data_IF_541582146492
#
_entry.id   IF_541582146492
#
_cell.length_a   1.000
_cell.length_b   1.000
_cell.length_c   1.000
_cell.angle_alpha   90.00
_cell.angle_beta   90.00
_cell.angle_gamma   90.00
#
_symmetry.space_group_name_H-M   'P 1'
#
loop_
_entity.id
_entity.type
_entity.pdbx_description
1 polymer ?
#
# COMPACT_ATOMS: atom_id res chain seq x y z
N UNK A 1 14.32 -12.56 -12.17
CA UNK A 1 13.38 -11.15 -11.89
C UNK A 1 13.04 -10.56 -10.43
N UNK A 2 14.06 -9.61 -9.71
CA UNK A 2 13.48 -9.24 -8.10
C UNK A 2 12.38 -8.65 -8.67
N UNK A 3 11.33 -9.40 -7.51
CA UNK A 3 9.66 -8.18 -7.34
C UNK A 3 9.97 -7.53 -6.21
N UNK A 4 9.38 -6.18 -6.25
CA UNK A 4 9.49 -5.51 -5.18
C UNK A 4 9.01 -6.05 -3.97
N UNK A 5 7.76 -6.52 -4.33
CA UNK A 5 6.64 -7.39 -3.37
C UNK A 5 6.34 -8.80 -3.71
N UNK A 6 7.46 -9.81 -3.32
CA UNK A 6 6.64 -11.11 -3.71
C UNK A 6 5.09 -11.44 -3.59
N UNK A 7 5.02 -12.06 -4.83
CA UNK A 7 3.21 -12.85 -4.64
C UNK A 7 3.01 -13.20 -3.28
N UNK A 8 1.62 -12.78 -3.22
CA UNK A 8 1.20 -13.55 -1.74
C UNK A 8 0.07 -14.12 -1.71
N UNK A 9 -0.88 -14.67 -2.11
CA UNK A 9 -1.88 -15.34 -1.36
C UNK A 9 -3.05 -14.87 0.11
N UNK A 10 -3.88 -14.72 0.12
CA UNK A 10 -4.95 -13.93 0.96
C UNK A 10 -5.92 -14.49 1.21
N UNK A 11 -6.14 -15.21 2.42
CA UNK A 11 -7.63 -15.66 2.49
C UNK A 11 -8.67 -14.32 3.36
N UNK A 12 -9.64 -14.05 1.91
CA UNK A 12 -10.67 -12.99 2.60
C UNK A 12 -12.08 -13.43 3.60
N UNK A 13 -12.73 -12.55 3.99
CA UNK A 13 -13.58 -12.70 5.18
C UNK A 13 -14.97 -13.06 3.84
N UNK A 14 -14.64 -12.30 3.05
CA UNK A 14 -15.76 -11.85 1.92
C UNK A 14 -16.10 -12.51 0.73
N UNK A 15 -14.68 -12.86 0.27
CA UNK A 15 -14.54 -13.40 -0.84
C UNK A 15 -14.40 -14.77 -1.13
N UNK A 16 -14.97 -15.76 -2.27
CA UNK A 16 -15.09 -17.29 -1.92
C UNK A 16 -13.51 -17.78 -2.51
N UNK A 17 -12.75 -17.73 -1.69
CA UNK A 17 -11.17 -18.52 -1.79
C UNK A 17 -10.01 -17.70 -1.55
N UNK A 18 -8.45 -18.08 -1.59
CA UNK A 18 -7.89 -17.38 -1.24
C UNK A 18 -7.75 -16.14 -2.81
N UNK A 19 -7.37 -15.06 -2.49
CA UNK A 19 -7.14 -14.42 -2.97
C UNK A 19 -5.88 -13.52 -4.02
N UNK A 20 -5.22 -13.98 -5.10
CA UNK A 20 -3.94 -14.07 -5.32
C UNK A 20 -3.44 -12.41 -5.45
N UNK A 21 -2.54 -11.95 -4.99
CA UNK A 21 -2.04 -10.65 -4.83
C UNK A 21 -0.90 -10.92 -5.75
N UNK A 22 -0.77 -9.67 -6.40
CA UNK A 22 0.63 -9.69 -7.13
C UNK A 22 1.19 -7.97 -7.26
N UNK A 23 1.72 -7.33 -6.67
CA UNK A 23 2.63 -6.39 -7.33
C UNK A 23 2.84 -6.08 -8.54
N UNK A 24 2.99 -4.65 -9.60
CA UNK A 24 2.37 -4.49 -10.66
C UNK A 24 3.54 -3.30 -10.55
N UNK A 25 3.76 -2.20 -9.74
CA UNK A 25 4.72 -1.01 -10.29
C UNK A 25 4.37 -0.47 -8.88
N UNK A 26 5.29 1.05 -8.62
CA UNK A 26 5.11 1.97 -8.23
C UNK A 26 5.15 3.34 -9.25
N UNK A 27 4.39 4.28 -8.77
CA UNK A 27 4.81 5.60 -9.40
C UNK A 27 4.21 6.74 -8.34
N UNK A 28 4.36 8.28 -8.74
CA UNK A 28 4.04 9.30 -8.34
C UNK A 28 2.11 9.76 -9.00
N UNK A 29 1.72 9.63 -8.32
CA UNK A 29 -0.06 10.11 -8.25
C UNK A 29 -0.13 11.63 -8.34
N UNK A 30 -0.87 12.22 -8.73
CA UNK A 30 -0.79 13.36 -9.29
C UNK A 30 -2.31 13.70 -9.53
N UNK A 31 -3.32 14.17 -8.26
CA UNK A 31 -4.61 14.84 -8.34
C UNK A 31 -4.25 16.48 -8.90
N UNK A 32 -4.96 16.64 -9.77
CA UNK A 32 -5.53 18.14 -10.00
C UNK A 32 -5.79 19.14 -8.56
N UNK A 33 -6.83 18.29 -8.01
CA UNK A 33 -7.30 18.92 -6.67
C UNK A 33 -7.07 18.55 -5.06
N UNK A 34 -6.56 17.51 -4.76
CA UNK A 34 -6.58 17.12 -3.82
C UNK A 34 -5.03 16.55 -2.75
N UNK A 35 -4.25 15.61 -3.32
CA UNK A 35 -2.78 15.14 -3.08
C UNK A 35 -2.16 14.84 -4.11
N UNK A 36 -0.68 14.79 -3.81
CA UNK A 36 0.58 14.55 -4.61
C UNK A 36 0.41 12.87 -3.73
N UNK A 37 0.54 11.82 -4.15
CA UNK A 37 0.37 10.63 -3.89
C UNK A 37 1.45 9.71 -4.50
N UNK A 38 2.56 8.51 -3.62
CA UNK A 38 3.24 7.54 -4.38
C UNK A 38 1.96 6.31 -4.18
N UNK A 39 1.74 5.79 -5.23
CA UNK A 39 0.58 5.16 -5.65
C UNK A 39 1.35 3.08 -5.97
N UNK A 40 1.26 2.36 -5.19
CA UNK A 40 1.19 1.20 -5.71
C UNK A 40 0.49 0.12 -5.81
N UNK A 41 0.49 -0.02 -6.94
CA UNK A 41 -0.09 -0.42 -8.31
C UNK A 41 -0.55 -2.28 -7.76
N UNK A 42 -1.31 -3.03 -8.00
CA UNK A 42 -1.26 -4.86 -7.24
C UNK A 42 -2.61 -5.20 -8.11
N UNK A 43 -2.11 -6.20 -8.36
CA UNK A 43 -3.81 -6.83 -8.94
C UNK A 43 -3.73 -8.07 -8.06
N UNK A 44 -4.64 -8.44 -7.85
CA UNK A 44 -5.94 -9.16 -7.07
C UNK A 44 -7.16 -9.89 -7.41
N UNK A 45 -6.27 -10.92 -7.97
CA UNK A 45 -6.96 -12.23 -8.81
C UNK A 45 -7.44 -11.34 -10.61
N UNK A 46 -6.34 -10.36 -11.03
CA UNK A 46 -6.00 -9.72 -12.20
C UNK A 46 -6.96 -8.46 -12.03
N UNK A 47 -7.92 -7.96 -11.16
CA UNK A 47 -8.43 -6.72 -10.99
C UNK A 47 -7.67 -5.90 -10.40
N UNK A 48 -7.56 -4.47 -10.97
CA UNK A 48 -6.50 -3.62 -10.55
C UNK A 48 -6.92 -3.26 -9.15
N UNK A 49 -5.99 -2.88 -8.17
CA UNK A 49 -5.80 -2.02 -6.66
C UNK A 49 -4.79 -1.52 -6.86
N UNK A 50 -5.21 0.08 -6.21
CA UNK A 50 -4.29 1.15 -5.70
C UNK A 50 -4.41 1.41 -4.25
N UNK A 51 -3.03 1.50 -3.81
CA UNK A 51 -2.88 1.54 -2.81
C UNK A 51 -2.06 3.25 -2.67
N UNK A 52 -2.85 4.34 -2.52
CA UNK A 52 -2.34 6.04 -2.44
C UNK A 52 -1.28 6.17 -0.88
N UNK A 53 -0.34 6.48 -1.42
CA UNK A 53 0.42 7.27 -0.28
C UNK A 53 0.40 8.02 0.04
N UNK A 54 -0.03 8.92 0.81
CA UNK A 54 0.25 10.50 1.37
C UNK A 54 1.93 11.02 0.82
N UNK A 55 1.83 11.71 -0.27
CA UNK A 55 3.20 12.13 0.08
C UNK A 55 3.97 13.13 0.75
N UNK A 56 2.74 14.22 1.62
CA UNK A 56 2.74 15.11 2.37
C UNK A 56 2.97 14.25 3.48
N UNK A 57 2.78 13.30 4.24
CA UNK A 57 3.06 12.80 5.34
C UNK A 57 3.94 12.09 5.42
N UNK A 58 4.52 11.42 4.22
CA UNK A 58 6.05 10.75 3.74
C UNK A 58 7.35 12.14 4.13
N UNK A 59 6.78 13.50 3.31
CA UNK A 59 7.81 14.66 4.12
C UNK A 59 7.52 14.65 5.68
N UNK A 60 6.50 14.72 6.40
CA UNK A 60 6.55 15.15 7.67
C UNK A 60 6.99 13.75 8.26
N UNK A 61 6.97 13.02 8.41
CA UNK A 61 7.70 11.87 8.53
C UNK A 61 9.62 11.44 8.71
N UNK A 62 9.89 12.00 7.25
CA UNK A 62 11.04 12.37 6.78
C UNK A 62 11.54 13.63 7.65
N UNK A 63 10.99 14.33 8.19
CA UNK A 63 11.23 16.08 8.62
C UNK A 63 11.47 15.13 10.25
N UNK A 64 10.72 14.50 10.57
CA UNK A 64 10.09 13.92 12.38
C UNK A 64 11.24 13.13 12.36
N UNK A 65 11.60 12.18 11.63
CA UNK A 65 12.23 11.16 12.29
C UNK A 65 13.86 11.18 11.72
N UNK A 66 13.95 12.17 10.53
CA UNK A 66 15.63 12.17 9.88
C UNK A 66 15.81 10.78 8.97
N UNK A 67 14.48 10.18 8.66
CA UNK A 67 14.93 8.64 7.67
C UNK A 67 13.60 8.84 6.82
N UNK A 68 14.24 9.03 5.55
CA UNK A 68 13.36 8.91 4.19
C UNK A 68 13.09 7.18 3.98
N UNK A 69 11.49 6.81 3.71
CA UNK A 69 11.04 5.71 2.73
C UNK A 69 11.55 5.19 1.96
N UNK A 70 12.16 4.33 1.30
CA UNK A 70 12.52 3.62 -0.02
C UNK A 70 11.06 3.19 -0.58
N UNK A 71 11.38 2.80 -1.62
CA UNK A 71 10.22 2.64 -3.00
C UNK A 71 9.77 0.64 -2.67
N UNK A 72 11.05 0.16 -1.54
CA UNK A 72 10.77 -1.41 -1.26
C UNK A 72 10.42 -1.23 -0.26
N UNK A 73 10.18 -0.12 1.25
CA UNK A 73 9.56 0.09 2.26
C UNK A 73 8.00 0.10 2.08
N UNK A 74 7.35 1.47 0.92
CA UNK A 74 6.35 2.05 0.58
C UNK A 74 6.06 0.58 0.01
N UNK A 75 6.00 -0.11 -1.23
CA UNK A 75 5.95 -1.22 -1.52
C UNK A 75 5.15 -2.36 -0.25
N UNK A 76 6.21 -2.78 0.93
CA UNK A 76 5.76 -3.50 1.64
C UNK A 76 4.61 -2.85 2.50
N UNK A 77 4.83 -1.61 3.07
CA UNK A 77 3.38 -1.07 3.56
C UNK A 77 2.14 -1.30 2.91
N UNK A 78 2.19 -0.69 1.65
CA UNK A 78 0.85 -1.10 0.56
C UNK A 78 0.49 -2.33 0.74
N UNK A 79 1.29 -3.53 0.74
CA UNK A 79 1.20 -5.03 0.56
C UNK A 79 0.35 -5.43 1.74
N UNK A 80 1.24 -4.78 2.98
CA UNK A 80 0.31 -5.26 4.36
C UNK A 80 -1.13 -4.17 4.73
N UNK A 81 -1.00 -3.42 4.01
CA UNK A 81 -2.28 -2.64 4.12
C UNK A 81 -3.64 -3.39 3.39
N UNK A 82 -2.70 -3.74 2.22
CA UNK A 82 -3.71 -4.32 1.16
C UNK A 82 -4.59 -5.86 1.93
N UNK A 83 -2.92 -6.56 2.26
CA UNK A 83 -3.64 -7.94 2.63
C UNK A 83 -4.64 -7.32 3.79
N UNK A 84 -4.55 -7.05 4.85
CA UNK A 84 -5.12 -6.87 5.73
C UNK A 84 -6.42 -6.05 5.73
N UNK A 85 -6.73 -5.42 4.65
CA UNK A 85 -8.35 -5.04 3.71
C UNK A 85 -8.51 -6.18 3.30
N UNK A 86 -8.04 -6.97 2.83
CA UNK A 86 -8.87 -7.93 2.05
C UNK A 86 -8.89 -9.02 3.13
N UNK A 87 -8.00 -9.41 4.27
CA UNK A 87 -8.29 -10.59 5.40
C UNK A 87 -9.79 -9.85 6.03
N UNK A 88 -10.27 -8.45 6.21
CA UNK A 88 -11.30 -7.96 6.68
C UNK A 88 -12.47 -8.35 6.52
N UNK A 89 -12.49 -9.04 4.62
CA UNK A 89 -13.65 -8.68 3.43
C UNK A 89 -13.51 -7.30 3.14
N UNK A 90 -12.89 -6.35 3.15
CA UNK A 90 -13.34 -5.19 2.01
C UNK A 90 -13.01 -5.72 0.90
N UNK A 91 -13.85 -4.91 -0.24
CA UNK A 91 -13.41 -5.26 -1.91
C UNK A 91 -12.49 -3.95 -1.96
N UNK A 92 -11.10 -3.74 -2.34
CA UNK A 92 -10.34 -2.77 -2.80
C UNK A 92 -10.42 -2.86 -4.07
N UNK A 93 -11.11 -3.45 -4.75
CA UNK A 93 -10.86 -3.06 -5.83
C UNK A 93 -12.59 -2.13 -6.57
N UNK A 94 -13.18 -1.68 -5.47
CA UNK A 94 -13.95 -0.84 -5.69
C UNK A 94 -13.50 1.13 -5.66
N UNK A 95 -12.62 0.81 -5.05
CA UNK A 95 -12.08 2.19 -4.17
C UNK A 95 -10.49 2.15 -4.43
N UNK A 96 -9.64 3.33 -4.12
CA UNK A 96 -8.35 3.15 -4.36
C UNK A 96 -8.19 3.49 -2.28
N UNK A 97 -6.77 3.03 -2.10
CA UNK A 97 -7.01 2.65 -0.92
C UNK A 97 -5.87 3.15 -0.31
N UNK A 98 -6.30 4.57 0.84
CA UNK A 98 -5.25 5.66 1.20
C UNK A 98 -4.93 5.63 2.35
N UNK A 99 -3.01 5.64 2.14
CA UNK A 99 -2.39 5.41 3.71
C UNK A 99 -1.58 6.79 3.81
N UNK A 100 -2.03 7.25 4.91
CA UNK A 100 -1.92 8.32 5.58
C UNK A 100 -1.54 8.54 6.98
N UNK A 101 -1.27 9.66 7.23
CA UNK A 101 -1.30 10.28 9.07
C UNK A 101 -0.78 8.97 9.85
N UNK A 102 -1.46 8.91 10.80
CA UNK A 102 -1.24 7.82 11.72
C UNK A 102 -1.38 6.00 11.44
N UNK A 103 -1.79 6.23 10.27
CA UNK A 103 -2.11 4.68 9.93
C UNK A 103 -0.32 4.16 9.28
N UNK A 104 -0.12 5.41 8.93
CA UNK A 104 1.49 5.17 8.19
C UNK A 104 2.57 4.96 8.49
N UNK A 105 2.42 5.38 9.99
CA UNK A 105 3.15 5.50 11.17
C UNK A 105 3.31 4.28 11.46
N UNK A 106 1.91 3.77 11.84
CA UNK A 106 1.52 2.45 12.74
C UNK A 106 2.39 1.37 11.99
N UNK A 107 2.14 1.32 10.90
CA UNK A 107 2.60 0.14 9.71
C UNK A 107 4.00 0.32 9.84
N UNK A 108 4.44 1.42 9.57
CA UNK A 108 6.00 1.82 9.29
C UNK A 108 6.44 1.28 10.58
N UNK A 109 6.29 1.40 11.82
CA UNK A 109 6.71 0.84 13.15
C UNK A 109 6.83 -0.58 13.08
N UNK A 110 5.57 -1.15 12.67
CA UNK A 110 5.32 -2.62 13.30
C UNK A 110 6.22 -3.35 11.92
N UNK A 111 6.77 -3.24 10.48
CA UNK A 111 7.73 -3.02 9.59
C UNK A 111 9.32 -2.99 10.23
N UNK A 112 9.33 -2.44 11.41
CA UNK A 112 10.19 -1.63 12.24
C UNK A 112 11.16 -0.83 10.68
N UNK A 113 10.54 0.20 10.53
CA UNK A 113 11.02 0.93 9.39
C UNK A 113 10.97 2.37 10.23
N UNK A 114 10.66 2.72 10.74
CA UNK A 114 10.57 3.69 12.06
C UNK A 114 10.88 3.26 13.45
#
# INVERSE_FOLDING_TARGET
MSYLVTPFEVTSKALPGPVRVRFVHLFPGIATRHSDTMDCVFLADGRRVIVAISCSDLTRLREREHRPLSDQQLADLAALLLRRTLEQGNDPTQSELFLGGDQLIALARELRYL
#
